data_IF_631087136846
#
_entry.id   IF_631087136846
#
_cell.length_a   1.000
_cell.length_b   1.000
_cell.length_c   1.000
_cell.angle_alpha   90.00
_cell.angle_beta   90.00
_cell.angle_gamma   90.00
#
_symmetry.space_group_name_H-M   'P 1'
#
loop_
_entity.id
_entity.type
_entity.pdbx_description
1 polymer ?
#
# COMPACT_ATOMS: atom_id res chain seq x y z
N UNK A 1 29.19 30.26 12.76
CA UNK A 1 27.60 30.03 12.48
C UNK A 1 27.11 28.90 13.40
N UNK A 2 26.22 29.44 14.31
CA UNK A 2 25.67 28.45 15.22
C UNK A 2 25.24 27.46 14.28
N UNK A 3 25.60 26.21 15.05
CA UNK A 3 24.80 24.56 14.72
C UNK A 3 23.30 25.06 15.31
N UNK A 4 22.36 25.30 14.60
CA UNK A 4 20.84 25.05 15.12
C UNK A 4 20.85 23.36 15.57
N UNK A 5 20.70 22.69 16.28
CA UNK A 5 20.40 21.55 16.46
C UNK A 5 19.15 20.67 15.55
N UNK A 6 17.80 21.96 15.95
CA UNK A 6 16.72 21.90 15.29
C UNK A 6 16.86 21.41 13.68
N UNK A 7 17.89 22.35 13.24
CA UNK A 7 17.44 22.53 11.48
C UNK A 7 18.33 21.48 10.82
N UNK A 8 19.12 20.77 11.52
CA UNK A 8 20.00 19.56 11.19
C UNK A 8 18.94 18.30 11.46
N UNK A 9 18.20 18.02 12.30
CA UNK A 9 17.05 17.30 12.39
C UNK A 9 16.42 17.35 11.33
N UNK A 10 15.59 18.51 10.75
CA UNK A 10 14.72 18.73 9.78
C UNK A 10 15.10 18.34 8.49
N UNK A 11 16.34 18.85 8.16
CA UNK A 11 17.33 18.43 6.73
C UNK A 11 17.88 16.73 6.87
N UNK A 12 17.78 15.99 7.88
CA UNK A 12 17.74 14.53 8.03
C UNK A 12 17.09 14.41 7.55
N UNK A 13 15.58 14.46 7.94
CA UNK A 13 13.93 13.64 8.20
C UNK A 13 13.52 14.48 6.42
N UNK A 14 13.88 15.03 6.10
CA UNK A 14 13.70 15.93 4.21
C UNK A 14 14.56 14.79 3.39
N UNK A 15 15.99 14.82 3.78
CA UNK A 15 17.09 13.71 3.48
C UNK A 15 15.88 12.42 2.82
N UNK A 16 15.69 11.87 4.65
CA UNK A 16 15.45 10.58 4.82
C UNK A 16 13.78 10.19 3.88
N UNK A 17 12.81 11.17 3.49
CA UNK A 17 11.57 11.28 3.22
C UNK A 17 12.08 11.09 1.30
N UNK A 18 13.00 12.19 1.05
CA UNK A 18 13.37 12.00 -0.21
C UNK A 18 13.94 10.61 -0.69
N UNK A 19 14.68 10.15 0.20
CA UNK A 19 15.21 8.85 -0.24
C UNK A 19 14.22 7.78 -0.18
N UNK A 20 12.93 7.61 0.49
CA UNK A 20 11.88 6.85 0.91
C UNK A 20 11.09 7.23 -0.85
N UNK A 21 11.23 8.32 -0.95
CA UNK A 21 10.45 8.45 -2.54
C UNK A 21 11.03 7.93 -3.50
N UNK A 22 12.39 8.66 -3.65
CA UNK A 22 13.62 7.76 -4.62
C UNK A 22 13.52 6.25 -4.40
N UNK A 23 13.08 5.81 -3.37
CA UNK A 23 12.87 4.16 -3.54
C UNK A 23 11.87 3.85 -4.07
N UNK A 24 10.73 4.36 -3.68
CA UNK A 24 9.52 4.18 -4.65
C UNK A 24 8.98 4.46 -6.36
N UNK A 25 10.41 5.54 -6.68
CA UNK A 25 9.93 6.05 -7.90
C UNK A 25 11.07 4.16 -8.70
N UNK A 26 11.27 3.76 -7.73
CA UNK A 26 12.31 2.14 -8.70
C UNK A 26 10.67 1.65 -8.75
N UNK A 27 10.05 1.76 -8.08
CA UNK A 27 8.87 0.40 -8.37
C UNK A 27 8.69 0.13 -9.65
N UNK A 28 8.09 0.98 -10.79
CA UNK A 28 8.05 0.92 -11.61
C UNK A 28 8.92 0.24 -12.73
N UNK A 29 10.75 0.68 -12.47
CA UNK A 29 11.58 -0.40 -13.29
C UNK A 29 11.48 -2.05 -12.70
N UNK A 30 11.45 -1.73 -11.29
CA UNK A 30 11.05 -3.19 -10.57
C UNK A 30 10.27 -4.14 -11.65
N UNK A 31 9.09 -3.51 -11.44
CA UNK A 31 7.96 -4.09 -12.43
C UNK A 31 8.40 -4.85 -13.70
N UNK A 32 9.15 -4.02 -14.34
CA UNK A 32 10.04 -4.48 -15.99
C UNK A 32 10.63 -5.48 -16.12
N UNK A 33 11.53 -5.76 -14.69
CA UNK A 33 13.24 -6.67 -14.51
C UNK A 33 12.75 -7.77 -13.44
N UNK A 34 12.52 -9.10 -14.28
CA UNK A 34 12.16 -10.39 -13.78
C UNK A 34 13.84 -11.39 -14.12
N UNK A 35 14.00 -12.22 -13.40
CA UNK A 35 14.67 -13.25 -13.41
C UNK A 35 13.70 -14.41 -14.23
N UNK A 36 12.41 -14.30 -13.77
CA UNK A 36 11.97 -15.89 -14.32
C UNK A 36 10.45 -15.49 -14.82
N UNK A 37 9.71 -16.45 -15.16
CA UNK A 37 8.19 -16.11 -15.27
C UNK A 37 7.45 -15.38 -14.56
N UNK A 38 6.74 -14.75 -14.51
CA UNK A 38 5.55 -14.49 -13.33
C UNK A 38 4.85 -15.85 -12.54
N UNK A 39 4.78 -15.79 -11.68
CA UNK A 39 4.24 -17.50 -10.83
C UNK A 39 2.91 -16.54 -10.42
N UNK A 40 1.75 -17.39 -10.32
CA UNK A 40 0.64 -17.53 -9.39
C UNK A 40 0.12 -17.92 -8.21
N UNK A 41 -0.45 -17.19 -7.24
CA UNK A 41 -0.53 -17.55 -5.89
C UNK A 41 -1.40 -18.38 -5.58
N UNK A 42 -2.98 -18.57 -6.74
CA UNK A 42 -4.48 -18.38 -6.25
C UNK A 42 -4.66 -19.31 -5.52
N UNK A 43 -5.41 -19.51 -4.36
CA UNK A 43 -5.70 -20.55 -3.58
C UNK A 43 -7.30 -20.70 -4.02
N UNK A 44 -8.12 -21.88 -3.65
CA UNK A 44 -9.37 -21.99 -3.69
C UNK A 44 -10.40 -20.58 -3.06
N UNK A 45 -9.47 -20.68 -1.84
CA UNK A 45 -10.20 -19.33 -1.02
C UNK A 45 -10.17 -17.67 -1.66
N UNK A 46 -9.04 -17.54 -2.83
CA UNK A 46 -9.33 -16.77 -3.31
C UNK A 46 -10.65 -15.78 -4.44
N UNK A 47 -10.40 -17.76 -5.04
CA UNK A 47 -12.17 -17.50 -5.87
C UNK A 47 -12.85 -17.60 -5.27
N UNK A 48 -13.46 -17.63 -4.07
CA UNK A 48 -14.42 -17.28 -3.50
C UNK A 48 -14.66 -15.87 -3.09
N UNK A 49 -13.56 -14.79 -3.31
CA UNK A 49 -13.77 -13.22 -2.72
C UNK A 49 -14.57 -12.81 -4.17
N UNK A 50 -15.64 -12.10 -3.76
CA UNK A 50 -16.23 -11.39 -5.20
C UNK A 50 -15.54 -10.19 -5.49
N UNK A 51 -15.30 -9.57 -7.18
CA UNK A 51 -14.58 -8.49 -7.19
C UNK A 51 -15.92 -7.10 -6.46
N UNK A 52 -15.57 -6.08 -5.95
CA UNK A 52 -16.26 -5.15 -5.36
C UNK A 52 -15.74 -3.84 -5.95
N UNK A 53 -15.81 -3.25 -7.18
CA UNK A 53 -15.62 -1.95 -7.56
C UNK A 53 -15.39 -0.93 -6.45
N UNK A 54 -16.60 -0.58 -5.57
CA UNK A 54 -16.70 0.15 -4.76
C UNK A 54 -15.49 0.10 -3.94
N UNK A 55 -14.95 -0.85 -3.74
CA UNK A 55 -13.74 -1.14 -2.19
C UNK A 55 -12.35 -0.48 -3.04
N UNK A 56 -12.44 -0.12 -4.45
CA UNK A 56 -11.01 0.95 -4.74
C UNK A 56 -11.32 2.43 -4.20
N UNK A 57 -12.14 2.94 -3.55
CA UNK A 57 -11.96 3.97 -2.71
C UNK A 57 -11.27 3.97 -1.46
N UNK A 58 -11.36 2.92 -1.05
CA UNK A 58 -10.78 2.18 0.07
C UNK A 58 -9.09 1.99 -0.30
N UNK A 59 -8.72 0.94 -1.26
CA UNK A 59 -7.63 0.81 -1.81
C UNK A 59 -7.29 2.12 -1.86
N UNK A 60 -7.43 3.15 -2.84
CA UNK A 60 -6.71 4.19 -2.91
C UNK A 60 -6.35 5.12 -2.10
N UNK A 61 -7.57 5.72 -1.53
CA UNK A 61 -7.95 7.05 -1.01
C UNK A 61 -7.14 6.41 0.58
N UNK A 62 -7.98 5.83 1.21
CA UNK A 62 -7.56 5.44 2.36
C UNK A 62 -6.37 4.95 2.60
N UNK A 63 -5.57 4.11 1.88
CA UNK A 63 -4.01 3.77 2.11
C UNK A 63 -3.15 5.05 1.69
N UNK A 64 -3.25 5.73 0.30
CA UNK A 64 -2.21 6.82 0.47
C UNK A 64 -2.60 7.83 1.41
N UNK A 65 -4.06 8.24 1.61
CA UNK A 65 -4.15 9.10 3.01
C UNK A 65 -3.54 8.69 4.65
N UNK A 66 -3.71 7.62 4.58
CA UNK A 66 -2.83 6.63 5.96
C UNK A 66 -1.45 6.81 5.59
N UNK A 67 -0.57 6.43 4.75
CA UNK A 67 0.69 6.58 4.24
C UNK A 67 1.42 8.26 4.43
N UNK A 68 0.56 9.00 3.90
CA UNK A 68 0.85 10.38 4.11
C UNK A 68 0.96 10.97 5.03
N UNK A 69 -0.59 10.70 6.04
CA UNK A 69 -0.58 10.96 7.40
C UNK A 69 0.44 10.62 8.08
N UNK A 70 0.52 9.36 8.37
CA UNK A 70 1.61 9.00 8.71
C UNK A 70 3.11 9.64 9.01
N UNK A 71 3.47 9.40 7.80
CA UNK A 71 4.90 10.15 7.19
C UNK A 71 4.95 11.83 8.37
N UNK A 72 4.14 12.36 7.90
CA UNK A 72 3.72 13.76 8.26
C UNK A 72 3.78 13.44 9.73
N UNK A 73 3.36 12.67 10.21
CA UNK A 73 2.71 13.18 11.63
C UNK A 73 4.02 12.41 12.87
N UNK A 74 4.89 11.84 12.47
CA UNK A 74 6.05 10.89 12.77
C UNK A 74 7.23 11.81 12.25
N UNK A 75 7.61 12.56 11.39
CA UNK A 75 8.40 13.66 11.17
C UNK A 75 8.03 14.67 11.46
N UNK A 76 7.09 15.14 12.50
CA UNK A 76 7.30 16.52 12.85
C UNK A 76 6.48 16.08 14.40
N UNK A 77 6.20 15.50 15.14
CA UNK A 77 5.84 15.17 16.43
C UNK A 77 6.41 13.86 17.05
N UNK A 78 6.63 12.77 16.40
CA UNK A 78 7.52 12.03 17.01
C UNK A 78 8.57 11.45 15.97
N UNK A 79 9.56 12.32 16.57
CA UNK A 79 10.81 12.38 15.51
C UNK A 79 11.61 11.14 16.17
N UNK A 80 11.50 10.49 16.95
CA UNK A 80 12.33 9.20 17.75
C UNK A 80 11.81 8.43 17.15
N UNK A 81 10.25 8.05 16.27
CA UNK A 81 9.69 7.25 15.95
C UNK A 81 9.76 7.05 14.46
N UNK A 82 9.91 8.24 13.89
CA UNK A 82 10.32 8.30 12.47
C UNK A 82 11.67 7.59 11.87
N UNK A 83 12.43 7.61 12.39
CA UNK A 83 13.72 6.78 11.79
C UNK A 83 13.18 5.34 11.77
N UNK A 84 12.93 4.71 13.05
CA UNK A 84 12.40 3.29 12.55
C UNK A 84 11.21 3.03 11.84
N UNK A 85 10.15 4.08 11.27
CA UNK A 85 9.43 3.73 10.43
C UNK A 85 9.96 3.91 9.33
N UNK A 86 10.67 5.19 9.10
CA UNK A 86 11.29 5.46 7.58
C UNK A 86 12.33 3.92 7.04
N UNK A 87 13.26 3.80 7.87
CA UNK A 87 14.55 2.69 7.76
C UNK A 87 13.42 1.36 7.26
N UNK A 88 12.44 1.30 7.91
CA UNK A 88 11.21 0.05 8.30
C UNK A 88 10.77 0.13 7.08
N UNK A 89 10.26 1.15 6.23
CA UNK A 89 9.65 1.29 5.07
C UNK A 89 10.58 1.27 4.07
N UNK A 90 11.92 1.37 3.93
CA UNK A 90 12.86 1.05 3.08
C UNK A 90 12.93 0.14 3.09
N UNK A 91 13.55 -0.51 3.93
CA UNK A 91 13.49 -1.99 4.10
C UNK A 91 12.46 -3.23 3.21
N UNK A 92 11.55 -2.83 4.10
CA UNK A 92 10.36 -3.56 3.40
C UNK A 92 10.49 -3.46 1.58
N UNK A 93 10.33 -2.08 1.20
CA UNK A 93 10.51 -2.11 -0.20
C UNK A 93 11.63 -2.58 -0.72
N UNK A 94 13.04 -2.47 -0.19
CA UNK A 94 14.21 -3.32 -1.00
C UNK A 94 13.77 -4.69 -1.12
N UNK A 95 13.18 -5.41 -0.02
CA UNK A 95 13.04 -6.82 0.27
C UNK A 95 11.99 -7.47 -0.58
N UNK A 96 11.03 -6.59 -0.43
CA UNK A 96 10.13 -6.60 -1.57
C UNK A 96 10.37 -6.07 -2.92
N UNK A 97 11.12 -5.98 -3.18
CA UNK A 97 11.77 -5.57 -4.73
C UNK A 97 12.87 -6.30 -5.26
N UNK A 98 13.36 -7.33 -3.92
CA UNK A 98 14.26 -8.13 -4.58
C UNK A 98 13.47 -9.27 -4.77
N UNK A 99 12.44 -9.89 -3.66
CA UNK A 99 11.48 -10.86 -4.21
C UNK A 99 10.68 -10.78 -5.57
N UNK A 100 10.46 -9.73 -5.94
CA UNK A 100 9.62 -9.10 -7.29
C UNK A 100 10.59 -9.39 -8.59
N UNK A 101 11.53 -9.12 -8.38
CA UNK A 101 12.91 -9.82 -9.48
C UNK A 101 12.78 -11.10 -9.56
N UNK A 102 13.19 -11.45 -8.23
CA UNK A 102 13.61 -13.14 -8.18
C UNK A 102 12.49 -14.19 -8.17
N UNK A 103 10.93 -13.34 -8.17
CA UNK A 103 10.09 -14.79 -7.87
C UNK A 103 8.86 -13.39 -8.21
N UNK A 104 9.05 -13.22 -9.37
CA UNK A 104 7.96 -12.06 -9.67
C UNK A 104 6.58 -13.17 -9.39
N UNK A 105 5.23 -12.55 -8.74
CA UNK A 105 4.41 -12.84 -8.82
C UNK A 105 2.89 -11.86 -9.51
N UNK A 106 2.71 -12.64 -9.84
CA UNK A 106 1.23 -12.09 -11.29
C UNK A 106 -0.33 -12.09 -10.57
N UNK A 107 -0.96 -11.24 -10.63
CA UNK A 107 -2.55 -11.29 -10.49
C UNK A 107 -3.19 -11.05 -11.97
N UNK A 108 -4.59 -12.21 -11.78
CA UNK A 108 -5.35 -12.23 -12.61
C UNK A 108 -6.34 -11.17 -12.70
N UNK A 109 -6.39 -10.17 -13.93
CA UNK A 109 -7.04 -9.14 -13.88
C UNK A 109 -8.37 -9.58 -14.59
N UNK A 110 -9.63 -9.02 -13.94
CA UNK A 110 -10.83 -9.06 -14.64
C UNK A 110 -10.79 -9.01 -16.23
N UNK A 111 -10.01 -7.92 -16.96
CA UNK A 111 -10.47 -7.69 -18.18
C UNK A 111 -9.66 -8.32 -19.17
N UNK A 112 -8.96 -9.65 -18.86
CA UNK A 112 -7.91 -10.37 -19.96
C UNK A 112 -9.38 -11.00 -20.63
N UNK A 113 -9.17 -10.69 -21.80
CA UNK A 113 -10.25 -11.12 -22.78
C UNK A 113 -10.15 -12.46 -23.52
N UNK A 114 -10.42 -13.75 -23.26
CA UNK A 114 -10.06 -14.85 -24.33
C UNK A 114 -10.48 -14.33 -25.91
N UNK A 115 -8.34 -14.60 -26.40
CA UNK A 115 -8.68 -14.22 -27.61
C UNK A 115 -9.00 -15.47 -28.38
N UNK A 116 -9.19 -16.96 -28.14
CA UNK A 116 -10.09 -17.79 -28.97
C UNK A 116 -11.01 -18.88 -27.72
N UNK A 117 -11.40 -19.75 -28.30
CA UNK A 117 -12.39 -21.01 -28.24
C UNK A 117 -11.93 -21.72 -26.80
N UNK A 118 -10.15 -21.42 -27.04
CA UNK A 118 -9.71 -22.64 -26.32
C UNK A 118 -9.28 -22.18 -24.89
N UNK A 119 -9.10 -21.04 -25.15
CA UNK A 119 -8.73 -19.52 -23.89
C UNK A 119 -10.04 -19.61 -23.04
N UNK A 120 -11.34 -19.13 -24.22
CA UNK A 120 -12.72 -19.21 -23.16
C UNK A 120 -13.11 -20.51 -22.39
N UNK A 121 -12.72 -21.65 -22.62
CA UNK A 121 -12.50 -23.12 -22.07
C UNK A 121 -11.89 -22.79 -20.88
N UNK A 122 -10.89 -22.34 -21.24
CA UNK A 122 -9.78 -22.51 -19.64
C UNK A 122 -10.19 -21.86 -18.82
N UNK A 123 -10.61 -20.30 -19.15
CA UNK A 123 -10.86 -19.35 -18.38
C UNK A 123 -12.15 -19.58 -17.56
N UNK A 124 -13.21 -20.24 -18.28
CA UNK A 124 -14.34 -20.48 -17.30
C UNK A 124 -14.43 -22.04 -16.93
N UNK A 125 -13.25 -22.67 -17.15
CA UNK A 125 -13.14 -23.88 -16.55
C UNK A 125 -12.14 -23.74 -15.06
N UNK A 126 -11.28 -22.87 -15.02
CA UNK A 126 -10.38 -22.18 -13.89
C UNK A 126 -10.27 -21.03 -13.11
N UNK A 127 -11.30 -20.10 -13.23
CA UNK A 127 -12.27 -19.20 -12.83
C UNK A 127 -13.91 -18.88 -12.64
N UNK A 128 -14.40 -19.71 -11.50
CA UNK A 128 -15.96 -19.09 -11.48
C UNK A 128 -16.38 -18.22 -11.90
N UNK A 129 -15.78 -17.12 -11.29
CA UNK A 129 -16.16 -15.61 -11.94
C UNK A 129 -15.58 -15.15 -13.02
N UNK A 130 -15.21 -15.76 -13.63
CA UNK A 130 -14.94 -15.48 -15.26
C UNK A 130 -15.63 -14.64 -15.83
N UNK A 131 -16.99 -15.38 -16.26
CA UNK A 131 -17.70 -14.98 -17.06
C UNK A 131 -18.52 -13.38 -16.39
N UNK A 132 -18.48 -14.05 -15.46
CA UNK A 132 -19.50 -12.51 -14.22
C UNK A 132 -18.49 -11.52 -14.36
N UNK A 133 -16.81 -11.45 -14.25
CA UNK A 133 -16.06 -10.81 -13.91
C UNK A 133 -15.96 -10.16 -15.76
N UNK A 134 -15.61 -10.83 -16.65
CA UNK A 134 -15.49 -10.13 -17.93
C UNK A 134 -16.65 -9.69 -18.53
N UNK A 135 -18.07 -10.38 -17.79
CA UNK A 135 -18.95 -9.31 -18.43
C UNK A 135 -19.09 -7.97 -17.57
N UNK A 136 -19.16 -7.85 -16.56
CA UNK A 136 -18.71 -6.73 -15.66
C UNK A 136 -17.75 -6.21 -16.22
N UNK A 137 -16.18 -6.11 -16.59
CA UNK A 137 -15.60 -5.81 -17.04
C UNK A 137 -16.00 -5.17 -18.79
N UNK A 138 -16.84 -5.44 -19.42
CA UNK A 138 -17.42 -5.26 -21.28
C UNK A 138 -18.32 -4.24 -21.12
N UNK A 139 -19.60 -4.28 -19.47
CA UNK A 139 -20.05 -3.50 -19.00
C UNK A 139 -19.58 -1.92 -18.26
N UNK A 140 -18.06 -1.92 -18.12
CA UNK A 140 -17.41 -0.70 -18.16
C UNK A 140 -16.92 0.04 -18.63
N UNK A 141 -16.64 -0.65 -20.28
CA UNK A 141 -16.47 0.37 -21.11
C UNK A 141 -17.55 0.99 -21.64
N UNK A 142 -19.20 0.79 -21.60
CA UNK A 142 -20.55 0.95 -21.99
C UNK A 142 -21.17 1.95 -21.05
N UNK A 143 -21.08 1.85 -19.67
CA UNK A 143 -21.61 2.69 -18.99
C UNK A 143 -21.06 3.03 -17.67
N UNK A 144 -20.40 4.40 -17.10
CA UNK A 144 -19.30 4.85 -16.15
C UNK A 144 -20.34 5.12 -14.84
N UNK A 145 -20.26 4.43 -14.22
CA UNK A 145 -20.47 4.45 -12.81
C UNK A 145 -18.68 5.09 -12.35
N UNK A 146 -18.78 5.96 -10.89
CA UNK A 146 -17.69 6.34 -11.25
C UNK A 146 -16.26 5.52 -10.37
N UNK A 147 -16.91 4.42 -9.62
CA UNK A 147 -16.18 3.30 -8.94
C UNK A 147 -15.65 2.65 -9.71
N UNK A 148 -16.14 2.05 -11.12
CA UNK A 148 -15.53 1.23 -12.38
C UNK A 148 -14.91 2.00 -12.89
N UNK A 149 -14.93 3.15 -13.18
CA UNK A 149 -14.20 4.09 -14.00
C UNK A 149 -12.72 4.16 -13.06
N UNK A 150 -12.78 4.36 -11.81
CA UNK A 150 -11.47 4.66 -11.10
C UNK A 150 -11.01 3.10 -10.74
N UNK A 151 -11.46 2.01 -10.83
CA UNK A 151 -11.16 0.59 -10.67
C UNK A 151 -10.31 0.80 -12.43
N UNK A 152 -11.06 1.06 -13.02
CA UNK A 152 -9.90 0.75 -14.64
C UNK A 152 -9.07 1.68 -14.82
N UNK A 153 -8.88 2.52 -13.99
CA UNK A 153 -7.27 3.46 -14.00
C UNK A 153 -6.52 2.88 -12.90
N UNK A 154 -6.52 2.00 -12.08
CA UNK A 154 -5.79 1.76 -11.12
C UNK A 154 -5.28 0.83 -11.87
N UNK A 155 -6.30 -0.33 -13.06
CA UNK A 155 -5.75 -1.53 -14.00
C UNK A 155 -4.97 -1.05 -14.68
N UNK A 156 -5.08 0.25 -15.55
CA UNK A 156 -4.45 0.78 -16.57
C UNK A 156 -3.16 1.53 -16.25
N UNK A 157 -3.01 1.99 -15.09
CA UNK A 157 -1.41 2.43 -14.14
C UNK A 157 -0.93 1.80 -13.76
N UNK A 158 -1.50 1.02 -12.95
CA UNK A 158 -0.47 -0.36 -12.15
C UNK A 158 -0.54 -2.04 -12.47
N UNK A 159 1.30 -1.86 -12.34
CA UNK A 159 1.12 -3.65 -13.03
C UNK A 159 0.28 -4.39 -12.31
N UNK A 160 -0.13 -5.68 -13.34
CA UNK A 160 -0.73 -6.63 -12.60
C UNK A 160 0.75 -7.78 -12.55
N UNK A 161 1.87 -7.25 -12.21
CA UNK A 161 3.11 -7.85 -11.63
C UNK A 161 3.02 -7.35 -10.30
N UNK A 162 4.58 -7.54 -9.33
CA UNK A 162 4.98 -7.25 -8.04
C UNK A 162 4.00 -7.85 -7.00
N UNK A 163 3.16 -8.45 -7.37
CA UNK A 163 1.78 -8.82 -6.25
C UNK A 163 2.57 -9.11 -4.90
N UNK A 164 3.69 -10.36 -4.78
CA UNK A 164 3.91 -10.70 -3.43
C UNK A 164 5.31 -10.62 -3.30
N UNK A 165 5.83 -10.31 -1.99
CA UNK A 165 5.13 -9.73 -1.37
C UNK A 165 4.00 -8.47 -1.22
N UNK A 166 2.99 -8.03 -0.48
CA UNK A 166 1.94 -6.88 -1.25
C UNK A 166 2.61 -5.99 -0.18
N UNK A 167 2.78 -4.67 -0.90
CA UNK A 167 2.95 -3.55 -0.66
C UNK A 167 2.67 -2.89 0.08
N UNK A 168 0.70 -3.02 0.06
CA UNK A 168 0.08 -2.69 0.23
C UNK A 168 -0.28 -2.92 1.78
N UNK A 169 0.00 -4.24 2.52
CA UNK A 169 -0.24 -4.89 3.42
C UNK A 169 1.18 -4.43 3.80
N UNK A 170 2.23 -4.62 3.43
CA UNK A 170 3.42 -4.39 4.30
C UNK A 170 3.18 -2.83 4.64
N UNK A 171 2.95 -2.16 4.34
CA UNK A 171 3.01 -0.58 4.79
C UNK A 171 2.09 -0.33 5.88
N UNK A 172 1.11 -0.19 5.41
CA UNK A 172 -0.43 -0.51 6.07
C UNK A 172 0.14 -1.00 7.83
N UNK A 173 0.59 -1.96 7.71
CA UNK A 173 1.02 -3.01 9.01
C UNK A 173 2.34 -2.63 9.24
N UNK A 174 3.01 -1.55 8.67
CA UNK A 174 4.26 -1.21 9.68
C UNK A 174 3.87 0.41 9.87
N UNK A 175 2.46 0.88 9.55
CA UNK A 175 2.14 2.10 9.70
C UNK A 175 1.26 1.62 11.32
N UNK A 176 0.64 0.73 11.48
CA UNK A 176 -0.19 0.27 12.57
C UNK A 176 0.92 -0.34 13.23
N UNK A 177 1.72 -0.99 12.84
CA UNK A 177 3.02 -1.22 14.26
C UNK A 177 3.23 -0.29 14.65
N UNK A 178 3.74 0.82 13.97
CA UNK A 178 4.32 1.93 14.43
C UNK A 178 3.66 3.00 15.81
N UNK A 179 2.53 2.91 15.25
CA UNK A 179 1.60 3.92 16.29
C UNK A 179 1.35 3.46 17.29
N UNK A 180 1.19 1.77 17.38
CA UNK A 180 1.25 0.96 18.66
C UNK A 180 1.98 0.66 18.96
N UNK A 181 3.40 1.48 18.71
CA UNK A 181 4.84 1.03 19.76
C UNK A 181 4.86 2.68 20.30
N UNK A 182 4.40 3.84 19.63
CA UNK A 182 4.18 4.91 20.32
C UNK A 182 2.92 4.97 21.28
N UNK A 183 1.80 4.69 20.83
CA UNK A 183 0.80 4.76 22.05
C UNK A 183 -0.53 3.78 21.62
N UNK A 184 -0.89 2.59 22.68
CA UNK A 184 -1.53 1.58 22.48
C UNK A 184 -2.88 2.13 21.65
N UNK A 185 -3.59 3.47 22.46
CA UNK A 185 -4.66 3.85 21.86
C UNK A 185 -4.78 4.37 20.36
N UNK A 186 -3.77 4.57 19.49
CA UNK A 186 -3.74 4.63 18.49
C UNK A 186 -3.37 3.63 17.91
N UNK A 187 -2.53 2.57 18.20
CA UNK A 187 -2.68 1.03 17.64
C UNK A 187 -4.15 0.88 17.59
N UNK A 188 -4.76 0.94 18.18
CA UNK A 188 -6.72 0.73 18.05
C UNK A 188 -7.00 0.85 16.51
N UNK A 189 -6.88 2.23 16.85
CA UNK A 189 -7.46 2.80 15.43
C UNK A 189 -6.76 2.51 13.66
N UNK A 190 -5.87 2.88 14.07
CA UNK A 190 -4.76 1.74 12.81
C UNK A 190 -4.69 0.84 12.44
N UNK A 191 -4.87 -0.53 13.39
CA UNK A 191 -5.23 -1.57 12.76
C UNK A 191 -6.38 -2.07 12.03
N UNK A 192 -7.51 -1.47 12.17
CA UNK A 192 -8.66 -1.52 11.57
C UNK A 192 -8.34 -1.28 10.16
N UNK A 193 -7.55 0.12 10.19
CA UNK A 193 -7.54 0.69 8.86
C UNK A 193 -6.39 -0.27 7.98
N UNK A 194 -5.14 -0.83 8.20
CA UNK A 194 -4.71 -1.61 7.77
C UNK A 194 -5.29 -2.77 7.22
N UNK A 195 -6.19 -3.19 8.14
CA UNK A 195 -7.10 -4.52 7.50
C UNK A 195 -7.88 -4.06 6.52
N UNK A 196 -8.51 -3.11 6.63
CA UNK A 196 -9.11 -2.48 5.82
C UNK A 196 -9.06 -2.17 4.12
N UNK A 197 -7.71 -2.08 4.34
CA UNK A 197 -6.65 -1.63 3.09
C UNK A 197 -6.36 -3.03 2.47
N UNK A 198 -6.17 -3.71 3.26
CA UNK A 198 -5.77 -5.16 2.94
C UNK A 198 -6.56 -6.27 2.63
N UNK A 199 -8.03 -5.72 2.62
CA UNK A 199 -9.48 -6.48 2.26
C UNK A 199 -9.67 -5.56 1.33
N UNK A 200 -9.58 -4.14 0.64
CA UNK A 200 -9.88 -4.06 -0.37
C UNK A 200 -9.00 -4.05 -1.60
N UNK A 201 -7.74 -4.63 -0.99
CA UNK A 201 -6.78 -5.07 -2.03
C UNK A 201 -7.43 -6.32 -2.31
N UNK A 202 -7.66 -7.21 -2.07
CA UNK A 202 -8.31 -8.16 -2.47
C UNK A 202 -9.65 -8.40 -3.09
N UNK A 203 -10.71 -7.22 -2.65
CA UNK A 203 -12.05 -7.28 -3.42
C UNK A 203 -11.62 -6.44 -4.52
N UNK A 204 -10.92 -5.43 -4.83
CA UNK A 204 -10.72 -5.23 -6.04
C UNK A 204 -9.82 -6.01 -7.00
N UNK A 205 -9.49 -7.42 -6.74
CA UNK A 205 -8.37 -8.30 -7.25
C UNK A 205 -7.45 -7.42 -7.89
N UNK A 206 -6.49 -6.87 -6.61
CA UNK A 206 -4.97 -6.72 -7.21
C UNK A 206 -3.96 -7.63 -6.33
N UNK A 207 -4.53 -7.96 -5.13
CA UNK A 207 -4.19 -9.37 -4.46
C UNK A 207 -4.33 -10.74 -4.17
N UNK A 208 -3.68 -11.48 -3.88
CA UNK A 208 -4.37 -12.88 -3.39
C UNK A 208 -3.70 -12.65 -1.66
N UNK A 209 -4.73 -13.68 -1.39
CA UNK A 209 -4.54 -13.56 0.51
C UNK A 209 -3.23 -14.26 0.42
N UNK A 210 -2.34 -14.98 0.22
CA UNK A 210 -1.19 -15.31 0.28
C UNK A 210 -0.06 -13.69 0.44
N UNK A 211 -0.43 -12.87 -0.50
CA UNK A 211 -0.02 -11.60 -0.35
C UNK A 211 0.66 -10.70 0.06
N UNK A 212 -0.85 -10.84 0.59
CA UNK A 212 -1.35 -9.73 1.53
C UNK A 212 -0.89 -10.18 3.14
N UNK A 213 -1.00 -12.05 3.76
CA UNK A 213 -0.08 -12.38 5.23
C UNK A 213 1.18 -12.22 4.79
N UNK A 214 2.15 -12.08 3.66
CA UNK A 214 3.19 -12.03 3.29
C UNK A 214 3.87 -10.84 3.68
N UNK A 215 3.30 -9.63 3.30
CA UNK A 215 3.66 -8.30 3.14
C UNK A 215 3.19 -7.67 4.48
N UNK A 216 2.36 -8.40 5.41
CA UNK A 216 2.26 -7.83 7.42
C UNK A 216 3.21 -8.72 7.97
N UNK A 217 3.41 -10.65 7.87
CA UNK A 217 4.17 -10.79 8.07
C UNK A 217 6.04 -10.20 8.22
N UNK A 218 5.71 -10.10 6.85
CA UNK A 218 7.51 -8.54 6.17
C UNK A 218 7.24 -7.40 7.12
N UNK A 219 6.33 -6.57 7.33
CA UNK A 219 5.98 -5.70 8.03
C UNK A 219 6.38 -6.05 9.75
N UNK A 220 5.90 -7.06 9.88
CA UNK A 220 6.28 -7.42 11.38
C UNK A 220 7.30 -7.70 11.57
N UNK A 221 8.02 -8.74 11.43
CA UNK A 221 9.71 -8.68 11.36
C UNK A 221 10.74 -7.47 11.41
N UNK A 222 10.07 -6.93 10.00
CA UNK A 222 11.17 -5.79 10.10
C UNK A 222 10.64 -4.72 11.07
N UNK A 223 9.51 -4.34 11.47
CA UNK A 223 9.42 -3.44 12.26
C UNK A 223 9.65 -4.09 13.98
N UNK A 224 9.92 -5.14 14.06
CA UNK A 224 10.09 -5.31 15.42
C UNK A 224 11.49 -5.55 15.55
N UNK A 225 12.85 -5.37 14.48
CA UNK A 225 14.05 -5.16 14.18
C UNK A 225 14.21 -4.06 14.12
N UNK A 226 13.66 -2.76 13.20
CA UNK A 226 13.93 -1.49 13.98
C UNK A 226 13.26 -1.04 15.03
N UNK A 227 12.73 -0.93 15.58
CA UNK A 227 11.51 -0.62 16.70
C UNK A 227 11.97 -1.38 17.96
N UNK A 228 12.64 -2.62 18.01
CA UNK A 228 13.06 -3.20 19.08
C UNK A 228 14.67 -3.53 19.27
N UNK A 229 15.76 -3.82 17.94
CA UNK A 229 16.92 -4.21 18.18
C UNK A 229 17.81 -2.53 17.64
N UNK A 230 17.10 -1.95 16.81
CA UNK A 230 18.09 -0.98 15.86
C UNK A 230 18.03 -0.05 16.94
N UNK A 231 17.22 0.55 16.71
CA UNK A 231 16.99 2.06 17.20
C UNK A 231 16.11 1.70 18.93
N UNK A 232 17.03 2.88 19.70
CA UNK A 232 16.40 3.24 21.16
C UNK A 232 15.74 4.35 21.14
N UNK A 233 14.19 4.01 21.60
CA UNK A 233 13.39 5.13 21.56
C UNK A 233 13.78 6.29 22.72
N UNK A 234 14.62 7.53 23.10
CA UNK A 234 14.86 8.43 23.52
C UNK A 234 13.58 8.29 24.60
N UNK A 235 14.15 8.84 26.10
CA UNK A 235 13.38 8.84 27.18
C UNK A 235 12.42 9.85 27.15
N UNK A 236 13.13 11.20 26.73
CA UNK A 236 12.31 12.18 26.29
C UNK A 236 11.71 12.59 25.29
N UNK A 237 10.51 12.10 24.93
CA UNK A 237 10.01 12.42 23.70
C UNK A 237 8.67 13.97 23.78
N UNK A 238 8.35 14.35 22.96
CA UNK A 238 7.31 15.32 22.82
C UNK A 238 6.09 14.77 23.55
N UNK A 239 5.22 15.32 24.28
CA UNK A 239 3.92 14.41 24.31
C UNK A 239 3.30 14.80 22.94
N UNK A 240 2.78 13.02 22.51
CA UNK A 240 1.94 13.20 21.20
C UNK A 240 1.04 14.15 21.72
N UNK A 241 0.77 15.05 20.11
CA UNK A 241 -0.56 15.88 20.25
C UNK A 241 -1.70 15.59 20.96
N UNK A 242 -2.44 16.60 21.05
CA UNK A 242 -3.70 16.40 21.39
C UNK A 242 -4.70 15.88 20.58
N UNK A 243 -5.58 15.03 20.55
CA UNK A 243 -6.77 14.16 19.84
C UNK A 243 -7.28 15.61 18.94
N UNK A 244 -7.88 16.77 18.77
CA UNK A 244 -8.23 17.49 18.32
C UNK A 244 -7.30 17.93 17.39
N UNK A 245 -6.36 17.95 17.45
CA UNK A 245 -5.21 18.87 16.58
C UNK A 245 -4.36 17.67 15.98
N UNK A 246 -4.77 16.56 16.04
CA UNK A 246 -4.42 15.36 15.19
C UNK A 246 -5.27 15.35 14.37
N UNK A 247 -6.34 15.55 14.60
CA UNK A 247 -8.13 15.23 13.76
C UNK A 247 -7.81 16.41 12.91
N UNK A 248 -7.25 17.75 13.33
CA UNK A 248 -7.39 19.11 12.64
C UNK A 248 -5.72 18.74 11.31
N UNK A 249 -4.95 18.08 12.11
CA UNK A 249 -3.82 18.25 10.67
C UNK A 249 -4.36 17.02 9.88
N UNK A 250 -5.00 16.02 10.25
CA UNK A 250 -5.51 15.14 9.54
C UNK A 250 -6.43 15.57 8.03
N UNK A 251 -7.26 16.01 9.09
CA UNK A 251 -8.31 17.24 7.87
C UNK A 251 -7.64 18.49 7.01
N UNK A 252 -6.73 18.62 7.11
CA UNK A 252 -6.00 19.40 6.34
C UNK A 252 -4.73 18.84 5.51
N UNK A 253 -4.22 17.93 6.20
CA UNK A 253 -3.46 17.38 5.28
C UNK A 253 -4.45 16.01 4.28
N UNK A 254 -5.58 15.49 4.42
CA UNK A 254 -6.10 15.21 3.72
C UNK A 254 -7.08 15.91 2.45
N UNK A 255 -6.82 17.12 2.67
CA UNK A 255 -7.80 17.93 1.82
C UNK A 255 -7.10 18.23 0.80
N UNK A 256 -5.98 18.76 1.37
CA UNK A 256 -4.10 19.19 -0.24
C UNK A 256 -3.94 17.93 -0.50
N UNK A 257 -4.27 16.79 0.02
CA UNK A 257 -4.13 15.10 -0.97
C UNK A 257 -5.37 14.77 -1.98
N UNK A 258 -6.23 15.39 -1.06
CA UNK A 258 -7.55 14.86 -2.55
C UNK A 258 -7.55 16.25 -3.10
N UNK A 259 -7.38 17.54 -3.50
CA UNK A 259 -7.03 17.97 -4.14
C UNK A 259 -6.37 18.18 -5.08
N UNK A 260 -4.87 17.80 -4.53
CA UNK A 260 -3.28 17.17 -5.50
C UNK A 260 -4.27 15.58 -6.64
N UNK A 261 -4.94 15.09 -5.71
CA UNK A 261 -5.70 14.00 -6.43
C UNK A 261 -6.53 14.25 -7.72
N UNK A 262 -7.71 15.30 -7.47
CA UNK A 262 -8.35 15.83 -7.87
C UNK A 262 -7.24 16.13 -9.47
N UNK A 263 -6.39 17.25 -9.24
CA UNK A 263 -5.49 17.99 -10.37
C UNK A 263 -4.64 16.74 -10.73
N UNK A 264 -4.36 15.68 -10.41
CA UNK A 264 -3.74 14.67 -11.55
C UNK A 264 -4.61 13.86 -11.94
N UNK A 265 -5.53 13.59 -11.68
CA UNK A 265 -6.34 12.81 -12.59
C UNK A 265 -7.80 13.09 -13.05
N UNK A 266 -7.94 14.16 -13.14
CA UNK A 266 -9.00 15.31 -13.32
C UNK A 266 -8.49 16.36 -14.66
N UNK A 267 -7.13 16.98 -13.97
CA UNK A 267 -6.42 18.03 -15.25
C UNK A 267 -5.53 17.60 -15.94
#
# INVERSE_FOLDING_TARGET
MGNNPGKREIAKNLFLLLLYMFVNALYGYVASVHLTEPHFLFTPIDWAIPLNPPSVVIYIYLFYSFVFFALLYFATFQRAYFNQLIFSLITIHLVSYAVYIIYPVMMIRPYWAPSNLFDWVFWYYVNPQFLQNWLLYNSIHSNLDAFHWLLWMVYAKDTPLNCFPSLHAAVSTMIAYGFWQEKRSYGWISWPIAVAVMISTLLVRQHVILDEISGAALALIVGYTFYKKVFKTPETQPKSPKPLQTILILIVAETAFILYLYMYFIL
#
